data_IF_931477300278
#
_entry.id   IF_931477300278
#
_cell.length_a   1.000
_cell.length_b   1.000
_cell.length_c   1.000
_cell.angle_alpha   90.00
_cell.angle_beta   90.00
_cell.angle_gamma   90.00
#
_symmetry.space_group_name_H-M   'P 1'
#
loop_
_entity.id
_entity.type
_entity.pdbx_description
1 polymer ?
2 non-polymer ?
3 water ?
#
# COMPACT_ATOMS: atom_id res chain seq x y z
N UNK A 11 5.53 21.54 -10.57
CA UNK A 11 6.09 20.37 -11.22
C UNK A 11 7.19 20.74 -12.21
N UNK A 12 8.24 19.93 -12.24
CA UNK A 12 9.33 20.10 -13.19
C UNK A 12 8.92 19.55 -14.55
N UNK A 13 9.03 20.36 -15.59
CA UNK A 13 8.76 19.91 -16.95
C UNK A 13 10.05 19.38 -17.55
N UNK A 14 10.04 18.13 -18.00
CA UNK A 14 11.24 17.43 -18.45
C UNK A 14 11.17 17.30 -19.97
N UNK A 15 12.31 17.52 -20.63
CA UNK A 15 12.30 17.40 -22.07
C UNK A 15 12.37 15.92 -22.48
N UNK A 16 11.59 15.50 -23.47
CA UNK A 16 11.64 14.10 -23.91
C UNK A 16 13.03 13.58 -24.23
N UNK A 17 13.95 14.44 -24.68
CA UNK A 17 15.28 13.96 -25.02
C UNK A 17 16.08 13.53 -23.80
N UNK A 18 15.66 13.91 -22.59
CA UNK A 18 16.32 13.49 -21.36
C UNK A 18 15.85 12.12 -20.86
N UNK A 19 14.80 11.57 -21.47
CA UNK A 19 14.15 10.36 -20.97
C UNK A 19 14.40 9.22 -21.94
N UNK A 20 14.90 8.09 -21.42
CA UNK A 20 15.13 6.87 -22.20
C UNK A 20 14.33 5.74 -21.58
N UNK A 21 13.27 5.31 -22.26
CA UNK A 21 12.50 4.15 -21.84
C UNK A 21 13.25 2.88 -22.23
N UNK A 22 13.45 1.99 -21.26
CA UNK A 22 14.27 0.79 -21.49
C UNK A 22 13.48 -0.51 -21.40
N UNK A 23 12.59 -0.66 -20.42
CA UNK A 23 11.91 -1.93 -20.21
C UNK A 23 10.51 -1.67 -19.67
N UNK A 24 9.53 -2.37 -20.23
CA UNK A 24 8.15 -2.26 -19.75
C UNK A 24 8.05 -2.92 -18.38
N UNK A 25 7.60 -2.15 -17.39
CA UNK A 25 7.34 -2.67 -16.06
C UNK A 25 5.88 -3.06 -15.90
N UNK A 26 4.98 -2.40 -16.62
CA UNK A 26 3.56 -2.62 -16.51
C UNK A 26 2.87 -2.06 -17.73
N UNK A 27 1.77 -2.66 -18.14
CA UNK A 27 1.09 -2.23 -19.35
C UNK A 27 -0.40 -2.18 -19.08
N UNK A 28 -1.04 -1.11 -19.56
CA UNK A 28 -2.48 -0.97 -19.47
C UNK A 28 -3.05 -0.61 -20.83
N UNK A 29 -4.37 -0.38 -20.83
CA UNK A 29 -5.06 -0.04 -22.06
C UNK A 29 -4.53 1.27 -22.64
N UNK A 30 -4.28 2.26 -21.79
CA UNK A 30 -4.07 3.63 -22.23
C UNK A 30 -2.63 4.11 -21.99
N UNK A 31 -1.73 3.20 -21.64
CA UNK A 31 -0.35 3.57 -21.44
C UNK A 31 0.39 2.41 -20.81
N UNK A 32 1.67 2.65 -20.59
CA UNK A 32 2.53 1.65 -19.97
C UNK A 32 3.36 2.33 -18.90
N UNK A 33 3.91 1.50 -18.02
CA UNK A 33 4.92 1.94 -17.06
C UNK A 33 6.25 1.34 -17.51
N UNK A 34 7.28 2.17 -17.57
CA UNK A 34 8.61 1.77 -18.01
C UNK A 34 9.63 1.99 -16.91
N UNK A 35 10.66 1.14 -16.88
CA UNK A 35 11.90 1.49 -16.23
C UNK A 35 12.75 2.23 -17.26
N UNK A 36 13.43 3.29 -16.82
CA UNK A 36 14.26 3.99 -17.75
C UNK A 36 15.32 4.81 -17.04
N UNK A 37 15.91 5.74 -17.80
CA UNK A 37 16.94 6.62 -17.28
C UNK A 37 16.55 8.06 -17.57
N UNK A 38 16.92 8.94 -16.64
CA UNK A 38 16.64 10.36 -16.77
C UNK A 38 17.95 11.13 -16.76
N UNK A 39 18.04 12.11 -17.67
CA UNK A 39 19.18 13.00 -17.81
C UNK A 39 18.86 14.39 -17.25
N UNK A 45 25.27 12.58 -13.99
CA UNK A 45 25.11 11.16 -14.28
C UNK A 45 23.62 10.83 -14.43
N UNK A 46 23.32 9.91 -15.34
CA UNK A 46 21.93 9.52 -15.57
C UNK A 46 21.41 8.71 -14.39
N UNK A 47 20.13 8.90 -14.06
CA UNK A 47 19.53 8.30 -12.88
C UNK A 47 18.40 7.37 -13.29
N UNK A 48 18.26 6.21 -12.65
CA UNK A 48 17.12 5.33 -12.97
C UNK A 48 15.82 5.97 -12.54
N UNK A 49 14.80 5.83 -13.38
CA UNK A 49 13.47 6.37 -13.10
C UNK A 49 12.43 5.36 -13.53
N UNK A 50 11.21 5.55 -13.02
CA UNK A 50 10.04 4.93 -13.59
C UNK A 50 9.28 5.98 -14.40
N UNK A 51 8.69 5.54 -15.50
CA UNK A 51 8.06 6.42 -16.49
C UNK A 51 6.68 5.85 -16.82
N UNK A 52 5.63 6.64 -16.58
CA UNK A 52 4.27 6.24 -16.92
C UNK A 52 3.76 7.13 -18.06
N UNK A 53 3.21 6.51 -19.10
CA UNK A 53 2.78 7.24 -20.30
C UNK A 53 1.26 7.28 -20.40
N UNK A 54 0.80 8.26 -21.16
CA UNK A 54 -0.60 8.41 -21.56
C UNK A 54 -0.64 8.58 -23.07
N UNK A 55 -1.23 7.62 -23.77
CA UNK A 55 -1.14 7.56 -25.21
C UNK A 55 -2.16 8.48 -25.88
N UNK A 56 -1.85 8.86 -27.12
CA UNK A 56 -2.68 9.77 -27.89
C UNK A 56 -4.11 9.24 -28.01
N UNK A 57 -5.06 10.17 -28.09
CA UNK A 57 -6.46 9.83 -28.08
C UNK A 57 -7.07 9.84 -26.70
N UNK A 58 -6.29 10.12 -25.66
CA UNK A 58 -6.82 10.20 -24.32
C UNK A 58 -7.94 11.24 -24.24
N UNK A 59 -8.89 11.00 -23.34
CA UNK A 59 -9.99 11.92 -23.11
C UNK A 59 -9.58 13.04 -22.14
N UNK A 60 -10.46 14.01 -22.01
CA UNK A 60 -10.23 15.10 -21.06
C UNK A 60 -10.16 14.55 -19.64
N UNK A 61 -11.10 13.69 -19.27
CA UNK A 61 -11.07 13.05 -17.96
C UNK A 61 -9.79 12.26 -17.75
N UNK A 62 -9.34 11.51 -18.77
CA UNK A 62 -8.09 10.79 -18.63
C UNK A 62 -6.93 11.74 -18.41
N UNK A 63 -6.90 12.86 -19.12
CA UNK A 63 -5.82 13.83 -18.93
C UNK A 63 -5.85 14.42 -17.53
N UNK A 64 -7.02 14.85 -17.07
CA UNK A 64 -7.14 15.42 -15.73
C UNK A 64 -6.75 14.38 -14.66
N UNK A 65 -7.21 13.14 -14.83
CA UNK A 65 -6.85 12.09 -13.86
C UNK A 65 -5.35 11.81 -13.87
N UNK A 66 -4.76 11.73 -15.07
CA UNK A 66 -3.34 11.40 -15.22
C UNK A 66 -2.45 12.48 -14.64
N UNK A 67 -2.62 13.72 -15.11
CA UNK A 67 -1.83 14.82 -14.58
C UNK A 67 -2.20 15.14 -13.14
N UNK A 68 -3.42 14.78 -12.73
CA UNK A 68 -3.82 15.00 -11.35
C UNK A 68 -3.05 14.13 -10.38
N UNK A 69 -2.68 12.91 -10.81
CA UNK A 69 -1.82 12.10 -9.96
C UNK A 69 -0.47 12.76 -9.77
N UNK A 70 0.11 13.31 -10.84
CA UNK A 70 1.38 14.00 -10.70
C UNK A 70 1.23 15.24 -9.85
N UNK A 71 0.10 15.95 -10.01
CA UNK A 71 -0.15 17.14 -9.22
C UNK A 71 -0.19 16.84 -7.73
N UNK A 72 -0.87 15.76 -7.35
CA UNK A 72 -0.92 15.37 -5.95
C UNK A 72 0.47 14.98 -5.45
N UNK A 73 1.17 14.11 -6.21
CA UNK A 73 2.50 13.66 -5.80
C UNK A 73 3.46 14.83 -5.66
N UNK A 74 3.32 15.86 -6.50
CA UNK A 74 4.21 17.01 -6.41
C UNK A 74 4.02 17.85 -5.17
N UNK A 75 2.90 17.66 -4.46
CA UNK A 75 2.64 18.39 -3.22
C UNK A 75 3.29 17.74 -2.01
N UNK A 76 3.87 16.54 -2.17
CA UNK A 76 4.38 15.77 -1.05
C UNK A 76 5.91 15.71 -1.08
N UNK A 77 6.50 15.70 0.11
CA UNK A 77 7.95 15.54 0.26
C UNK A 77 8.17 14.72 1.53
N UNK A 78 8.26 13.40 1.37
CA UNK A 78 8.39 12.53 2.53
C UNK A 78 9.13 11.26 2.13
N UNK A 79 9.98 10.76 3.04
CA UNK A 79 10.79 9.57 2.79
C UNK A 79 9.95 8.36 2.38
N UNK A 80 8.71 8.25 2.86
CA UNK A 80 7.89 7.07 2.63
C UNK A 80 6.74 7.34 1.64
N UNK A 81 6.92 8.34 0.78
CA UNK A 81 5.98 8.67 -0.28
C UNK A 81 6.77 8.75 -1.59
N UNK A 82 6.30 8.08 -2.61
CA UNK A 82 7.02 8.06 -3.86
C UNK A 82 7.29 9.48 -4.37
N UNK A 83 8.53 9.71 -4.79
CA UNK A 83 8.96 11.04 -5.21
C UNK A 83 8.77 11.24 -6.71
N UNK A 84 8.20 12.39 -7.06
CA UNK A 84 8.03 12.80 -8.45
C UNK A 84 9.29 13.49 -8.95
N UNK A 85 9.81 13.04 -10.09
CA UNK A 85 10.93 13.72 -10.75
C UNK A 85 10.43 14.83 -11.66
N UNK A 86 9.36 14.58 -12.41
CA UNK A 86 8.82 15.61 -13.27
C UNK A 86 7.78 15.01 -14.20
N UNK A 87 7.30 15.85 -15.12
CA UNK A 87 6.31 15.43 -16.09
C UNK A 87 6.72 15.89 -17.48
N UNK A 88 6.30 15.14 -18.48
CA UNK A 88 6.27 15.64 -19.85
C UNK A 88 4.82 15.90 -20.19
N UNK A 89 4.46 17.17 -20.30
CA UNK A 89 3.11 17.54 -20.69
C UNK A 89 3.07 18.36 -21.98
N UNK A 90 4.18 18.94 -22.41
CA UNK A 90 4.20 19.75 -23.62
C UNK A 90 4.28 18.89 -24.88
N UNK A 91 4.83 17.69 -24.77
CA UNK A 91 4.98 16.79 -25.90
C UNK A 91 4.13 15.55 -25.66
N UNK A 92 3.94 14.78 -26.72
CA UNK A 92 3.17 13.55 -26.65
C UNK A 92 4.04 12.36 -27.01
N UNK A 93 3.83 11.21 -26.35
CA UNK A 93 2.84 11.01 -25.30
C UNK A 93 3.24 11.73 -24.01
N UNK A 94 2.25 12.08 -23.19
CA UNK A 94 2.58 12.68 -21.93
C UNK A 94 3.19 11.62 -21.00
N UNK A 95 3.96 12.09 -20.02
CA UNK A 95 4.69 11.18 -19.15
C UNK A 95 4.73 11.71 -17.73
N UNK A 96 4.69 10.80 -16.77
CA UNK A 96 4.99 11.08 -15.37
C UNK A 96 6.25 10.31 -15.03
N UNK A 97 7.21 10.98 -14.40
CA UNK A 97 8.51 10.38 -14.11
C UNK A 97 8.73 10.42 -12.60
N UNK A 98 9.01 9.26 -12.01
CA UNK A 98 9.25 9.15 -10.58
C UNK A 98 10.58 8.44 -10.32
N UNK A 99 11.00 8.48 -9.06
CA UNK A 99 12.08 7.60 -8.64
C UNK A 99 11.73 6.16 -8.99
N UNK A 100 12.76 5.35 -9.18
CA UNK A 100 12.58 3.94 -9.54
C UNK A 100 12.77 3.08 -8.29
N UNK A 101 11.74 2.30 -7.95
CA UNK A 101 11.77 1.43 -6.79
C UNK A 101 12.19 0.05 -7.26
N UNK A 102 13.41 -0.35 -6.89
CA UNK A 102 14.07 -1.47 -7.54
C UNK A 102 13.38 -2.81 -7.27
N UNK A 103 12.69 -2.97 -6.12
CA UNK A 103 12.11 -4.23 -5.75
C UNK A 103 10.61 -4.34 -6.02
N UNK A 104 10.01 -3.32 -6.62
CA UNK A 104 8.63 -3.41 -7.09
C UNK A 104 7.60 -3.37 -5.97
N UNK A 105 6.45 -3.97 -6.27
CA UNK A 105 5.32 -3.92 -5.37
C UNK A 105 5.51 -4.84 -4.18
N UNK A 106 5.14 -4.34 -3.00
CA UNK A 106 5.39 -5.06 -1.76
C UNK A 106 4.70 -6.42 -1.70
N UNK A 107 3.47 -6.53 -2.20
CA UNK A 107 2.78 -7.83 -2.10
C UNK A 107 3.52 -8.91 -2.88
N UNK A 108 3.87 -8.63 -4.13
CA UNK A 108 4.61 -9.61 -4.93
C UNK A 108 6.00 -9.84 -4.36
N UNK A 109 6.66 -8.79 -3.89
CA UNK A 109 7.99 -8.91 -3.31
C UNK A 109 8.00 -9.89 -2.14
N UNK A 110 7.05 -9.76 -1.21
CA UNK A 110 7.02 -10.66 -0.06
C UNK A 110 6.70 -12.09 -0.49
N UNK A 111 5.80 -12.26 -1.45
CA UNK A 111 5.45 -13.61 -1.92
C UNK A 111 6.65 -14.30 -2.56
N UNK A 112 7.54 -13.53 -3.16
CA UNK A 112 8.71 -14.08 -3.83
C UNK A 112 9.91 -14.22 -2.89
N UNK A 113 9.82 -13.71 -1.66
CA UNK A 113 10.91 -13.76 -0.68
C UNK A 113 10.42 -14.37 0.62
N UNK A 114 9.57 -15.40 0.51
CA UNK A 114 8.89 -15.98 1.68
C UNK A 114 9.90 -16.41 2.74
N UNK A 115 9.72 -15.91 3.96
CA UNK A 115 10.58 -16.27 5.08
C UNK A 115 11.99 -15.73 5.07
N UNK A 116 12.31 -14.78 4.19
CA UNK A 116 13.71 -14.35 4.05
C UNK A 116 14.10 -13.20 4.96
N UNK A 117 13.18 -12.63 5.73
CA UNK A 117 13.49 -11.45 6.50
C UNK A 117 13.28 -11.70 7.99
N UNK A 118 13.94 -10.88 8.81
CA UNK A 118 13.73 -10.95 10.24
C UNK A 118 12.42 -10.27 10.60
N UNK A 119 11.88 -10.65 11.75
CA UNK A 119 10.70 -9.95 12.28
C UNK A 119 10.98 -8.46 12.42
N UNK A 120 12.19 -8.09 12.84
CA UNK A 120 12.53 -6.67 12.97
C UNK A 120 12.48 -5.97 11.61
N UNK A 121 12.97 -6.62 10.55
CA UNK A 121 12.86 -6.04 9.21
C UNK A 121 11.41 -5.86 8.80
N UNK A 122 10.57 -6.87 9.04
CA UNK A 122 9.16 -6.75 8.67
C UNK A 122 8.49 -5.60 9.41
N UNK A 123 8.78 -5.46 10.70
CA UNK A 123 8.17 -4.39 11.49
C UNK A 123 8.69 -3.05 11.03
N UNK A 124 9.96 -3.00 10.61
CA UNK A 124 10.47 -1.74 10.10
C UNK A 124 9.79 -1.31 8.82
N UNK A 125 9.43 -2.28 7.96
CA UNK A 125 8.61 -2.00 6.77
C UNK A 125 7.30 -1.35 7.18
N UNK A 126 6.66 -1.90 8.21
CA UNK A 126 5.39 -1.34 8.67
C UNK A 126 5.55 0.06 9.23
N UNK A 127 6.64 0.32 9.97
CA UNK A 127 6.85 1.67 10.48
C UNK A 127 7.00 2.67 9.35
N UNK A 128 7.71 2.30 8.28
CA UNK A 128 7.86 3.20 7.15
C UNK A 128 6.53 3.49 6.49
N UNK A 129 5.73 2.44 6.24
CA UNK A 129 4.39 2.63 5.68
C UNK A 129 3.55 3.54 6.56
N UNK A 130 3.57 3.30 7.88
CA UNK A 130 2.78 4.10 8.81
C UNK A 130 3.22 5.56 8.81
N UNK A 131 4.54 5.80 8.74
CA UNK A 131 5.02 7.18 8.67
C UNK A 131 4.52 7.89 7.41
N UNK A 132 4.58 7.19 6.26
CA UNK A 132 4.01 7.77 5.04
C UNK A 132 2.54 8.07 5.18
N UNK A 133 1.79 7.14 5.77
CA UNK A 133 0.35 7.35 5.95
C UNK A 133 0.07 8.46 6.96
N UNK A 134 0.86 8.56 8.03
CA UNK A 134 0.69 9.67 8.97
C UNK A 134 0.86 11.01 8.25
N UNK A 135 1.90 11.10 7.41
CA UNK A 135 2.10 12.31 6.60
C UNK A 135 0.89 12.60 5.73
N UNK A 136 0.40 11.61 4.98
CA UNK A 136 -0.73 11.82 4.09
C UNK A 136 -1.95 12.28 4.86
N UNK A 137 -2.26 11.61 5.98
CA UNK A 137 -3.44 11.96 6.77
C UNK A 137 -3.32 13.39 7.30
N UNK A 138 -2.14 13.75 7.78
CA UNK A 138 -1.96 15.12 8.27
C UNK A 138 -2.03 16.15 7.15
N UNK A 139 -1.65 15.78 5.92
CA UNK A 139 -1.80 16.62 4.73
C UNK A 139 -3.22 16.61 4.18
N UNK A 140 -4.14 15.95 4.88
CA UNK A 140 -5.57 15.89 4.51
C UNK A 140 -5.77 15.13 3.19
N UNK A 141 -5.00 14.06 3.01
CA UNK A 141 -5.12 13.20 1.84
C UNK A 141 -5.57 11.83 2.31
N UNK A 142 -6.73 11.38 1.83
CA UNK A 142 -7.24 10.05 2.14
C UNK A 142 -6.91 9.13 0.98
N UNK A 143 -6.27 8.00 1.28
CA UNK A 143 -5.73 7.18 0.21
C UNK A 143 -6.82 6.37 -0.50
N UNK A 144 -7.68 5.69 0.27
CA UNK A 144 -8.81 4.88 -0.19
C UNK A 144 -8.41 3.51 -0.72
N UNK A 145 -7.14 3.31 -1.04
CA UNK A 145 -6.75 2.04 -1.63
C UNK A 145 -5.44 1.54 -1.04
N UNK A 146 -5.27 1.69 0.27
CA UNK A 146 -4.04 1.26 0.92
C UNK A 146 -4.03 -0.27 1.00
N UNK A 147 -2.97 -0.87 0.48
CA UNK A 147 -2.81 -2.31 0.36
C UNK A 147 -1.37 -2.55 -0.04
N UNK A 148 -0.87 -3.77 0.24
CA UNK A 148 0.53 -4.01 -0.10
C UNK A 148 0.81 -3.86 -1.59
N UNK A 149 -0.18 -4.12 -2.46
CA UNK A 149 0.03 -3.97 -3.88
C UNK A 149 0.29 -2.53 -4.29
N UNK A 150 -0.06 -1.55 -3.44
CA UNK A 150 0.17 -0.15 -3.71
C UNK A 150 1.32 0.43 -2.90
N UNK A 151 2.15 -0.41 -2.29
CA UNK A 151 3.39 0.00 -1.64
C UNK A 151 4.53 -0.47 -2.54
N UNK A 152 5.53 0.39 -2.72
CA UNK A 152 6.72 0.07 -3.51
C UNK A 152 7.93 -0.04 -2.59
N UNK A 153 8.90 -0.86 -2.99
CA UNK A 153 10.05 -1.21 -2.15
C UNK A 153 11.35 -0.92 -2.90
N UNK A 154 12.29 -0.22 -2.26
CA UNK A 154 13.55 0.07 -2.92
C UNK A 154 14.66 -0.83 -2.39
N UNK A 155 15.88 -0.63 -2.92
CA UNK A 155 16.99 -1.50 -2.55
C UNK A 155 17.53 -1.26 -1.15
N UNK A 156 16.99 -0.29 -0.40
CA UNK A 156 17.27 -0.16 1.02
C UNK A 156 16.15 -0.77 1.87
N UNK A 157 15.22 -1.49 1.24
CA UNK A 157 14.04 -2.07 1.88
C UNK A 157 13.06 -0.99 2.38
N UNK A 158 13.21 0.24 1.91
CA UNK A 158 12.29 1.29 2.33
C UNK A 158 11.00 1.14 1.55
N UNK A 159 9.88 1.15 2.27
CA UNK A 159 8.56 1.01 1.69
C UNK A 159 7.95 2.40 1.51
N UNK A 160 7.39 2.64 0.33
CA UNK A 160 6.82 3.95 0.01
C UNK A 160 5.41 3.80 -0.53
N UNK A 161 4.50 4.61 0.02
CA UNK A 161 3.11 4.60 -0.44
C UNK A 161 3.05 5.18 -1.84
N UNK A 162 2.25 4.53 -2.70
CA UNK A 162 2.06 5.00 -4.07
C UNK A 162 0.59 4.89 -4.42
N UNK A 163 0.28 5.17 -5.69
CA UNK A 163 -1.06 5.14 -6.26
C UNK A 163 -1.95 6.27 -5.77
N UNK A 164 -1.78 7.47 -6.35
CA UNK A 164 -2.47 8.68 -5.91
C UNK A 164 -3.44 9.17 -6.97
N UNK A 165 -4.43 9.92 -6.52
CA UNK A 165 -5.39 10.49 -7.44
C UNK A 165 -6.76 10.53 -6.82
N UNK A 166 -7.75 10.92 -7.63
CA UNK A 166 -9.12 10.94 -7.17
C UNK A 166 -9.84 9.68 -7.62
N UNK A 167 -10.74 9.79 -8.60
CA UNK A 167 -11.52 8.64 -9.03
C UNK A 167 -10.65 7.57 -9.70
N UNK A 168 -9.48 7.92 -10.23
CA UNK A 168 -8.67 6.96 -10.95
C UNK A 168 -8.13 5.84 -10.06
N UNK A 169 -8.02 6.08 -8.75
CA UNK A 169 -7.38 5.10 -7.88
C UNK A 169 -8.20 3.81 -7.81
N UNK A 170 -9.48 3.92 -7.44
CA UNK A 170 -10.32 2.73 -7.35
C UNK A 170 -10.81 2.26 -8.71
N UNK A 171 -10.99 3.16 -9.67
CA UNK A 171 -11.37 2.72 -11.01
C UNK A 171 -10.30 1.84 -11.64
N UNK A 172 -9.03 2.18 -11.43
CA UNK A 172 -7.93 1.48 -12.09
C UNK A 172 -7.50 0.21 -11.36
N UNK A 173 -7.91 0.01 -10.11
CA UNK A 173 -7.46 -1.16 -9.36
C UNK A 173 -8.32 -2.36 -9.70
N UNK A 174 -7.76 -3.43 -10.28
CA UNK A 174 -8.57 -4.63 -10.54
C UNK A 174 -9.14 -5.28 -9.29
N UNK A 175 -8.49 -5.09 -8.13
CA UNK A 175 -9.02 -5.66 -6.91
C UNK A 175 -10.29 -4.97 -6.45
N UNK A 176 -10.56 -3.78 -6.97
CA UNK A 176 -11.76 -3.02 -6.60
C UNK A 176 -12.92 -3.47 -7.47
N UNK A 177 -13.97 -3.96 -6.83
CA UNK A 177 -15.09 -4.57 -7.53
C UNK A 177 -16.36 -3.81 -7.24
N UNK A 178 -17.30 -3.86 -8.19
CA UNK A 178 -18.58 -3.20 -8.01
C UNK A 178 -19.41 -3.97 -7.00
N UNK A 179 -19.97 -3.25 -6.04
CA UNK A 179 -20.77 -3.85 -4.97
C UNK A 179 -22.26 -3.68 -5.27
N UNK A 180 -23.08 -4.30 -4.42
CA UNK A 180 -24.52 -4.31 -4.64
C UNK A 180 -25.13 -2.96 -4.29
N UNK A 183 -20.74 1.07 -5.11
CA UNK A 183 -19.38 1.56 -5.34
C UNK A 183 -18.42 0.50 -5.81
N UNK A 184 -17.26 0.94 -6.31
CA UNK A 184 -16.20 0.07 -6.82
C UNK A 184 -15.06 0.10 -5.79
N UNK A 185 -15.01 -0.93 -4.94
CA UNK A 185 -14.19 -0.90 -3.73
C UNK A 185 -13.40 -2.20 -3.61
N UNK A 186 -12.13 -2.16 -3.11
CA UNK A 186 -11.41 -3.41 -2.78
C UNK A 186 -11.83 -3.93 -1.42
N UNK A 187 -12.82 -4.82 -1.45
CA UNK A 187 -13.61 -5.14 -0.27
C UNK A 187 -12.74 -5.60 0.89
N UNK A 188 -11.79 -6.51 0.63
CA UNK A 188 -11.03 -7.15 1.71
C UNK A 188 -10.13 -6.18 2.46
N UNK A 189 -9.85 -5.01 1.88
CA UNK A 189 -8.99 -4.01 2.49
C UNK A 189 -9.76 -2.83 3.07
N UNK A 190 -11.08 -2.79 2.87
CA UNK A 190 -11.84 -1.57 3.07
C UNK A 190 -12.65 -1.61 4.37
N UNK A 191 -12.68 -0.48 5.09
CA UNK A 191 -13.38 -0.42 6.35
C UNK A 191 -14.89 -0.55 6.17
N UNK A 192 -15.60 -1.03 7.19
CA UNK A 192 -17.05 -1.25 7.06
C UNK A 192 -17.81 0.01 6.67
N UNK A 193 -17.47 1.17 7.24
CA UNK A 193 -18.22 2.39 6.90
C UNK A 193 -17.96 2.83 5.46
N UNK A 194 -16.79 2.51 4.90
CA UNK A 194 -16.54 2.84 3.52
C UNK A 194 -17.30 1.91 2.58
N UNK A 195 -17.38 0.62 2.92
CA UNK A 195 -18.20 -0.31 2.16
C UNK A 195 -19.67 0.06 2.24
N UNK A 196 -20.15 0.34 3.47
CA UNK A 196 -21.59 0.47 3.72
C UNK A 196 -22.15 1.79 3.21
N UNK A 197 -21.47 2.91 3.46
CA UNK A 197 -22.05 4.18 3.05
C UNK A 197 -21.02 5.15 2.46
N UNK A 198 -19.92 4.63 1.94
CA UNK A 198 -18.94 5.39 1.15
C UNK A 198 -18.21 6.44 1.97
N UNK A 199 -18.03 6.20 3.27
CA UNK A 199 -17.33 7.14 4.15
C UNK A 199 -15.85 6.77 4.16
N UNK A 200 -15.06 7.45 3.34
CA UNK A 200 -13.61 7.24 3.28
C UNK A 200 -12.94 8.37 4.05
N UNK A 201 -12.16 8.02 5.07
CA UNK A 201 -11.43 8.97 5.87
C UNK A 201 -10.08 8.37 6.19
N UNK A 202 -9.26 9.14 6.90
CA UNK A 202 -7.99 8.58 7.36
C UNK A 202 -8.22 7.41 8.31
N UNK A 203 -9.37 7.35 9.00
CA UNK A 203 -9.65 6.22 9.87
C UNK A 203 -10.03 4.96 9.09
N UNK A 204 -10.63 5.10 7.91
CA UNK A 204 -10.79 3.92 7.09
C UNK A 204 -9.45 3.50 6.49
N UNK A 205 -8.55 4.45 6.23
CA UNK A 205 -7.20 4.08 5.85
C UNK A 205 -6.50 3.32 6.97
N UNK A 206 -6.81 3.62 8.23
CA UNK A 206 -6.21 2.86 9.34
C UNK A 206 -6.67 1.41 9.32
N UNK A 207 -7.95 1.18 9.05
CA UNK A 207 -8.41 -0.19 8.87
C UNK A 207 -7.57 -0.90 7.82
N UNK A 208 -7.37 -0.23 6.67
CA UNK A 208 -6.61 -0.81 5.59
C UNK A 208 -5.18 -1.08 6.03
N UNK A 209 -4.62 -0.16 6.83
CA UNK A 209 -3.27 -0.35 7.33
C UNK A 209 -3.18 -1.63 8.17
N UNK A 210 -4.21 -1.90 8.97
CA UNK A 210 -4.23 -3.16 9.70
C UNK A 210 -4.17 -4.37 8.78
N UNK A 211 -4.89 -4.31 7.65
CA UNK A 211 -4.80 -5.39 6.66
C UNK A 211 -3.39 -5.46 6.09
N UNK A 212 -2.78 -4.30 5.80
CA UNK A 212 -1.40 -4.29 5.30
C UNK A 212 -0.46 -4.92 6.33
N UNK A 213 -0.66 -4.63 7.62
CA UNK A 213 0.14 -5.28 8.66
C UNK A 213 0.05 -6.81 8.55
N UNK A 214 -1.16 -7.32 8.34
CA UNK A 214 -1.37 -8.75 8.20
C UNK A 214 -0.71 -9.27 6.93
N UNK A 215 -0.82 -8.53 5.83
CA UNK A 215 -0.13 -8.92 4.60
C UNK A 215 1.37 -9.04 4.81
N UNK A 216 1.97 -8.06 5.49
CA UNK A 216 3.43 -8.09 5.67
C UNK A 216 3.84 -9.27 6.54
N UNK A 217 3.16 -9.47 7.68
CA UNK A 217 3.61 -10.51 8.62
C UNK A 217 3.37 -11.92 8.08
N UNK A 218 2.49 -12.08 7.07
CA UNK A 218 2.23 -13.37 6.45
C UNK A 218 3.02 -13.57 5.15
N UNK A 219 3.91 -12.63 4.80
CA UNK A 219 4.61 -12.66 3.52
C UNK A 219 3.62 -12.69 2.35
N UNK A 220 2.58 -11.87 2.44
CA UNK A 220 1.74 -11.65 1.29
C UNK A 220 0.61 -12.64 1.10
N UNK A 221 0.13 -13.28 2.18
CA UNK A 221 -1.07 -14.08 2.06
C UNK A 221 -2.24 -13.21 1.60
N UNK A 222 -3.19 -13.84 0.92
CA UNK A 222 -4.38 -13.13 0.49
C UNK A 222 -5.33 -13.02 1.68
N UNK A 223 -5.73 -11.81 2.08
CA UNK A 223 -6.61 -11.66 3.25
C UNK A 223 -7.91 -12.44 3.08
N UNK A 224 -8.27 -13.18 4.13
CA UNK A 224 -9.48 -13.99 4.22
C UNK A 224 -9.43 -15.17 3.25
N UNK A 225 -8.26 -15.47 2.69
CA UNK A 225 -8.06 -16.59 1.77
C UNK A 225 -9.18 -16.67 0.74
N UNK A 226 -9.89 -17.80 0.68
CA UNK A 226 -10.82 -18.00 -0.42
C UNK A 226 -12.23 -17.50 -0.15
N UNK A 227 -12.50 -16.91 1.02
CA UNK A 227 -13.82 -16.34 1.26
C UNK A 227 -14.17 -15.38 0.13
N UNK A 228 -15.43 -15.40 -0.28
CA UNK A 228 -15.89 -14.47 -1.29
C UNK A 228 -16.01 -13.08 -0.67
N UNK A 229 -16.19 -12.06 -1.52
CA UNK A 229 -16.39 -10.70 -1.00
C UNK A 229 -17.59 -10.63 -0.08
N UNK A 230 -18.72 -11.21 -0.48
CA UNK A 230 -19.89 -11.16 0.39
C UNK A 230 -19.61 -11.89 1.70
N UNK A 231 -18.91 -13.03 1.62
CA UNK A 231 -18.56 -13.77 2.84
C UNK A 231 -17.66 -12.94 3.74
N UNK A 232 -16.72 -12.18 3.17
CA UNK A 232 -15.86 -11.33 4.00
C UNK A 232 -16.69 -10.28 4.74
N UNK A 233 -17.59 -9.61 4.01
CA UNK A 233 -18.40 -8.58 4.64
C UNK A 233 -19.29 -9.15 5.74
N UNK A 234 -19.86 -10.33 5.49
CA UNK A 234 -20.68 -11.00 6.51
C UNK A 234 -19.84 -11.35 7.73
N UNK A 235 -18.64 -11.88 7.52
CA UNK A 235 -17.79 -12.27 8.65
C UNK A 235 -17.41 -11.06 9.48
N UNK A 236 -17.00 -9.97 8.82
CA UNK A 236 -16.63 -8.75 9.53
C UNK A 236 -17.81 -8.21 10.32
N UNK A 237 -18.99 -8.21 9.70
CA UNK A 237 -20.16 -7.68 10.40
C UNK A 237 -20.54 -8.52 11.62
N UNK A 238 -20.28 -9.83 11.58
CA UNK A 238 -20.55 -10.73 12.71
C UNK A 238 -19.42 -10.76 13.75
N UNK A 239 -18.38 -9.94 13.57
CA UNK A 239 -17.33 -9.79 14.58
C UNK A 239 -16.06 -10.59 14.33
N UNK A 240 -16.02 -11.42 13.30
CA UNK A 240 -14.81 -12.18 13.01
C UNK A 240 -13.72 -11.26 12.48
N UNK A 241 -12.47 -11.61 12.77
CA UNK A 241 -11.31 -10.88 12.28
C UNK A 241 -10.27 -11.87 11.83
N UNK A 242 -9.32 -11.40 11.02
CA UNK A 242 -8.25 -12.25 10.55
C UNK A 242 -7.50 -12.84 11.75
N UNK A 243 -7.13 -14.12 11.70
CA UNK A 243 -6.38 -14.74 12.81
C UNK A 243 -4.93 -14.32 12.79
N UNK A 244 -4.24 -14.63 13.88
CA UNK A 244 -2.84 -14.23 14.02
C UNK A 244 -2.00 -14.90 12.94
N UNK A 245 -1.10 -14.17 12.29
CA UNK A 245 -0.10 -14.83 11.44
C UNK A 245 0.81 -15.70 12.26
N UNK A 246 1.46 -16.66 11.59
CA UNK A 246 2.54 -17.41 12.24
C UNK A 246 3.70 -16.48 12.59
N UNK A 247 4.34 -16.77 13.72
CA UNK A 247 5.56 -16.08 14.16
C UNK A 247 5.34 -14.57 14.30
N UNK A 248 4.14 -14.18 14.77
CA UNK A 248 3.81 -12.76 14.85
C UNK A 248 3.96 -12.24 16.26
N UNK A 249 4.68 -11.14 16.46
CA UNK A 249 4.77 -10.54 17.81
C UNK A 249 3.39 -10.21 18.34
N UNK A 250 3.19 -10.52 19.63
CA UNK A 250 1.91 -10.20 20.27
C UNK A 250 1.55 -8.73 20.11
N UNK A 251 2.54 -7.83 20.29
CA UNK A 251 2.24 -6.40 20.18
C UNK A 251 1.72 -6.03 18.79
N UNK A 252 2.28 -6.67 17.76
CA UNK A 252 1.90 -6.38 16.39
C UNK A 252 0.49 -6.90 16.09
N UNK A 253 0.14 -8.08 16.60
CA UNK A 253 -1.24 -8.56 16.40
C UNK A 253 -2.25 -7.70 17.16
N UNK A 254 -1.90 -7.32 18.41
CA UNK A 254 -2.75 -6.40 19.16
C UNK A 254 -3.00 -5.12 18.39
N UNK A 255 -1.94 -4.55 17.79
CA UNK A 255 -2.09 -3.30 17.04
C UNK A 255 -3.00 -3.48 15.82
N UNK A 256 -2.79 -4.55 15.04
CA UNK A 256 -3.67 -4.70 13.87
C UNK A 256 -5.13 -4.96 14.30
N UNK A 257 -5.35 -5.67 15.41
CA UNK A 257 -6.72 -5.87 15.89
C UNK A 257 -7.38 -4.55 16.25
N UNK A 258 -6.64 -3.62 16.84
CA UNK A 258 -7.20 -2.31 17.15
C UNK A 258 -7.46 -1.46 15.90
N UNK A 259 -6.70 -1.68 14.82
CA UNK A 259 -7.04 -1.04 13.55
C UNK A 259 -8.38 -1.51 13.00
N UNK A 260 -8.85 -2.69 13.41
CA UNK A 260 -10.08 -3.28 12.88
C UNK A 260 -11.25 -3.13 13.82
N UNK A 261 -11.30 -2.07 14.63
CA UNK A 261 -12.48 -1.83 15.44
C UNK A 261 -13.63 -1.36 14.57
N UNK A 262 -14.82 -1.93 14.79
CA UNK A 262 -15.99 -1.52 14.00
C UNK A 262 -16.22 -0.02 14.14
N UNK A 263 -16.15 0.50 15.37
CA UNK A 263 -16.39 1.92 15.64
C UNK A 263 -15.16 2.71 15.21
N UNK A 264 -15.32 3.51 14.15
CA UNK A 264 -14.24 4.29 13.56
C UNK A 264 -13.46 5.08 14.62
N UNK A 265 -14.17 5.71 15.54
CA UNK A 265 -13.57 6.61 16.52
C UNK A 265 -12.68 5.88 17.53
N UNK A 266 -12.81 4.56 17.64
CA UNK A 266 -11.98 3.79 18.56
C UNK A 266 -10.65 3.36 17.93
N UNK A 267 -10.49 3.48 16.62
CA UNK A 267 -9.24 3.05 16.01
C UNK A 267 -8.10 4.01 16.36
N UNK A 268 -6.87 3.51 16.42
CA UNK A 268 -5.73 4.41 16.61
C UNK A 268 -5.63 5.38 15.44
N UNK A 269 -5.08 6.56 15.71
CA UNK A 269 -4.71 7.42 14.59
C UNK A 269 -3.33 6.99 14.09
N UNK A 270 -2.97 7.45 12.89
CA UNK A 270 -1.64 7.06 12.40
C UNK A 270 -0.53 7.56 13.31
N UNK A 271 -0.71 8.70 13.97
CA UNK A 271 0.30 9.15 14.93
C UNK A 271 0.53 8.10 16.02
N UNK A 272 -0.55 7.47 16.50
CA UNK A 272 -0.42 6.44 17.52
C UNK A 272 0.31 5.23 16.97
N UNK A 273 -0.02 4.83 15.74
CA UNK A 273 0.60 3.66 15.13
C UNK A 273 2.10 3.86 14.98
N UNK A 274 2.52 5.02 14.44
CA UNK A 274 3.94 5.32 14.26
C UNK A 274 4.64 5.31 15.61
N UNK A 275 4.01 5.88 16.64
CA UNK A 275 4.65 5.93 17.95
C UNK A 275 4.90 4.51 18.48
N UNK A 276 3.88 3.66 18.43
CA UNK A 276 4.01 2.31 18.98
C UNK A 276 5.06 1.53 18.20
N UNK A 277 5.01 1.61 16.88
CA UNK A 277 5.97 0.85 16.08
C UNK A 277 7.38 1.35 16.34
N UNK A 278 7.57 2.68 16.44
CA UNK A 278 8.86 3.26 16.85
C UNK A 278 9.37 2.62 18.13
N UNK A 279 8.53 2.60 19.16
CA UNK A 279 8.97 2.10 20.46
C UNK A 279 9.31 0.63 20.43
N UNK A 280 8.53 -0.16 19.67
CA UNK A 280 8.84 -1.58 19.56
C UNK A 280 10.17 -1.82 18.87
N UNK A 281 10.45 -1.04 17.82
CA UNK A 281 11.71 -1.21 17.10
C UNK A 281 12.89 -0.79 17.96
N UNK A 282 12.70 0.25 18.74
CA UNK A 282 13.77 0.75 19.58
C UNK A 282 14.07 -0.16 20.76
N UNK A 283 13.11 -0.95 21.18
CA UNK A 283 13.29 -1.97 22.20
C UNK A 283 13.00 -3.34 21.57
N UNK A 284 13.90 -3.83 20.70
CA UNK A 284 13.52 -4.96 19.83
C UNK A 284 13.20 -6.25 20.56
N UNK A 285 13.60 -6.41 21.83
CA UNK A 285 13.20 -7.61 22.56
C UNK A 285 11.70 -7.66 22.77
N UNK A 286 11.02 -6.52 22.71
CA UNK A 286 9.57 -6.47 22.81
C UNK A 286 8.91 -7.31 21.73
N UNK A 287 9.56 -7.48 20.59
CA UNK A 287 9.00 -8.23 19.48
C UNK A 287 9.19 -9.75 19.63
N UNK A 288 9.95 -10.20 20.61
CA UNK A 288 10.19 -11.64 20.77
C UNK A 288 9.04 -12.37 21.43
N UNK A 289 8.13 -11.67 22.08
CA UNK A 289 6.92 -12.26 22.65
C UNK A 289 5.89 -12.46 21.55
N UNK A 290 5.55 -13.71 21.23
CA UNK A 290 4.71 -14.01 20.08
C UNK A 290 3.27 -14.28 20.50
N UNK A 291 2.34 -13.82 19.68
CA UNK A 291 0.96 -14.25 19.84
C UNK A 291 0.81 -15.72 19.49
N UNK A 292 -0.08 -16.40 20.20
CA UNK A 292 -0.36 -17.80 19.91
C UNK A 292 -0.88 -17.95 18.48
N UNK A 293 -0.42 -18.99 17.78
CA UNK A 293 -0.89 -19.30 16.45
C UNK A 293 -1.81 -20.50 16.51
N UNK A 294 -3.01 -20.37 15.93
CA UNK A 294 -3.99 -21.47 15.96
C UNK A 294 -3.81 -22.38 14.75
N UNK A 295 -3.32 -23.60 14.93
CA UNK A 295 -3.03 -24.45 13.77
C UNK A 295 -4.30 -24.98 13.12
N UNK A 296 -4.23 -25.10 11.79
CA UNK A 296 -5.27 -25.79 11.04
C UNK A 296 -4.97 -27.27 10.86
N UNK A 297 -3.71 -27.67 10.94
CA UNK A 297 -3.30 -29.06 10.78
C UNK A 297 -2.84 -29.59 12.12
N UNK A 298 -3.20 -30.84 12.40
CA UNK A 298 -2.72 -31.58 13.55
C UNK A 298 -1.79 -32.69 13.04
N UNK A 299 -0.54 -32.67 13.50
CA UNK A 299 0.43 -33.72 13.20
C UNK A 299 0.80 -34.39 14.51
N UNK A 300 0.43 -35.67 14.64
CA UNK A 300 0.64 -36.44 15.85
C UNK A 300 1.62 -37.57 15.56
N UNK A 301 2.64 -37.72 16.41
CA UNK A 301 3.62 -38.77 16.22
C UNK A 301 3.87 -39.45 17.57
N UNK A 302 3.88 -40.79 17.60
CA UNK A 302 4.17 -41.56 18.82
C UNK A 302 5.67 -41.62 19.13
#
# INVERSE_FOLDING_TARGET
>A
GDPNQAVLKFTTEIHPSCVTRQKVIGAGEFGEVYKGMLKTSSGKKEVPVAIKTLKAGYTEKQRVDFLGEAGIMGQFSHHNIIRLEGVISKYKPMMIITEYMENGALDKFLREKDGEFSVLQLVGMLRGIAAGMKYLANMNYVHRDLAARNILVNSNLVCKVSDFGLSRVLEDDPEATYTTSGGKIPIRWTAPEAISYRKFTSASDVWSFGIVMWEVMTYGERPYWELSNHEVMKAINDGFRLPTPMDCPSAIYQLMMQCWQQERARRPKFADIVSILDKLIRAPDSLKTLADFDPRVSIRLPSTSG
#
